data_IF_630260790663
#
_entry.id   IF_630260790663
#
_cell.length_a   1.000
_cell.length_b   1.000
_cell.length_c   1.000
_cell.angle_alpha   90.00
_cell.angle_beta   90.00
_cell.angle_gamma   90.00
#
_symmetry.space_group_name_H-M   'P 1'
#
loop_
_entity.id
_entity.type
_entity.pdbx_description
1 polymer ?
#
# COMPACT_ATOMS: atom_id res chain seq x y z
N UNK A 1 16.43 0.72 2.06
CA UNK A 1 15.62 0.17 0.53
C UNK A 1 14.18 0.83 0.47
N UNK A 2 13.51 0.98 -0.16
CA UNK A 2 12.83 1.81 -0.65
C UNK A 2 11.48 1.19 -0.98
N UNK A 3 10.61 1.46 -0.03
CA UNK A 3 9.10 0.32 -0.35
C UNK A 3 8.36 1.36 -0.75
N UNK A 4 7.54 1.87 -2.13
CA UNK A 4 7.29 2.31 -2.60
C UNK A 4 5.41 2.45 -2.30
N UNK A 5 4.91 2.84 -1.36
CA UNK A 5 3.34 2.75 -0.95
C UNK A 5 2.08 3.56 -1.15
N UNK A 6 1.57 2.74 -2.56
CA UNK A 6 0.47 3.30 -3.23
C UNK A 6 -0.63 2.80 -2.74
N UNK A 7 -2.07 4.09 -2.42
CA UNK A 7 -3.04 3.91 -2.85
C UNK A 7 -4.16 4.46 -3.52
N UNK A 8 -5.31 4.87 -3.06
CA UNK A 8 -6.44 5.10 -3.91
C UNK A 8 -5.44 6.56 -4.91
N UNK A 9 -5.15 7.05 -4.00
CA UNK A 9 -4.75 8.70 -4.15
C UNK A 9 -3.80 9.30 -3.98
N UNK A 10 -2.76 8.39 -2.95
CA UNK A 10 -1.29 8.92 -2.45
C UNK A 10 -0.49 7.72 -3.35
N UNK A 11 0.50 8.67 -2.83
CA UNK A 11 2.18 7.83 -2.76
C UNK A 11 2.83 7.93 -1.98
N UNK A 12 3.24 7.30 -0.90
CA UNK A 12 4.31 7.91 0.16
C UNK A 12 5.60 6.67 -0.21
N UNK A 13 7.10 7.21 0.06
CA UNK A 13 7.44 6.17 0.16
C UNK A 13 8.69 5.60 1.53
N UNK A 14 8.92 5.03 1.82
CA UNK A 14 9.28 4.47 3.14
C UNK A 14 10.56 4.24 2.92
N UNK A 15 11.59 4.21 3.93
CA UNK A 15 12.61 3.16 3.86
C UNK A 15 12.87 2.52 5.66
N UNK A 16 12.18 0.87 5.32
CA UNK A 16 12.64 0.26 6.41
C UNK A 16 13.64 0.22 7.41
N UNK A 17 14.51 0.67 7.09
CA UNK A 17 15.98 1.24 7.97
C UNK A 17 15.28 2.76 8.72
N UNK A 18 14.34 3.71 8.71
CA UNK A 18 14.05 4.11 9.26
C UNK A 18 13.37 3.68 10.44
N UNK A 19 12.55 2.60 10.61
CA UNK A 19 11.86 1.91 11.71
C UNK A 19 12.90 1.71 12.79
N UNK A 20 12.63 2.09 13.82
CA UNK A 20 13.06 1.60 15.18
C UNK A 20 13.26 0.20 15.73
N UNK A 21 12.58 -0.54 15.02
CA UNK A 21 11.83 -1.79 15.27
C UNK A 21 10.89 -1.81 16.55
N UNK A 22 10.66 -0.66 17.21
CA UNK A 22 9.41 -0.63 18.19
C UNK A 22 8.02 -1.00 18.08
N UNK A 23 7.08 -1.41 18.88
CA UNK A 23 5.94 -1.30 18.62
C UNK A 23 5.38 0.19 18.94
N UNK A 24 5.05 0.55 17.62
CA UNK A 24 4.80 2.40 17.65
C UNK A 24 2.89 2.02 18.35
N UNK A 25 3.09 3.49 19.24
CA UNK A 25 1.41 3.56 19.76
C UNK A 25 0.28 3.14 18.79
N UNK A 26 0.45 3.88 17.64
CA UNK A 26 -0.69 4.02 16.84
C UNK A 26 -0.93 2.88 16.56
N UNK A 27 -0.44 1.63 16.46
CA UNK A 27 -0.38 0.34 16.08
C UNK A 27 -0.70 -0.67 16.90
N UNK A 28 -0.58 -0.36 18.18
CA UNK A 28 -0.53 -1.16 19.81
C UNK A 28 -2.63 -1.52 19.75
N UNK A 29 -2.45 -2.93 19.79
CA UNK A 29 -3.69 -3.45 19.64
C UNK A 29 -4.33 -3.91 18.32
N UNK A 30 -4.05 -3.41 17.62
CA UNK A 30 -4.49 -3.68 15.40
C UNK A 30 -3.70 -5.09 15.72
N UNK A 31 -4.10 -5.69 14.57
CA UNK A 31 -4.04 -7.00 14.16
C UNK A 31 -3.66 -6.29 12.66
N UNK A 32 -2.96 -7.54 11.48
CA UNK A 32 -2.91 -7.12 10.59
C UNK A 32 -3.73 -6.71 9.45
N UNK A 33 -5.14 -6.73 9.84
CA UNK A 33 -6.06 -6.33 8.75
C UNK A 33 -6.34 -4.90 8.91
N UNK A 34 -6.54 -5.09 10.25
CA UNK A 34 -6.90 -3.30 11.21
C UNK A 34 -5.64 -2.26 10.30
N UNK A 35 -4.26 -2.48 10.39
CA UNK A 35 -3.46 -1.88 10.29
C UNK A 35 -3.27 -1.09 8.42
N UNK A 36 -3.51 -2.56 7.97
CA UNK A 36 -3.75 -2.53 6.20
C UNK A 36 -4.93 -1.65 6.28
N UNK A 37 -6.17 -1.63 6.98
CA UNK A 37 -6.69 -0.43 6.96
C UNK A 37 -6.92 0.68 7.12
N UNK A 38 -6.30 0.88 8.38
CA UNK A 38 -5.79 2.18 8.87
C UNK A 38 -4.55 3.16 7.56
N UNK A 39 -3.73 1.91 7.66
CA UNK A 39 -2.42 2.60 5.88
C UNK A 39 -3.31 3.28 5.06
N UNK A 40 -4.18 2.11 4.42
CA UNK A 40 -5.22 2.30 3.07
C UNK A 40 -6.21 3.50 3.38
N UNK A 41 -6.66 3.86 4.82
CA UNK A 41 -7.03 4.92 4.74
C UNK A 41 -6.67 6.26 4.99
N UNK A 42 -5.08 6.18 5.26
CA UNK A 42 -4.25 7.42 5.08
C UNK A 42 -3.83 7.69 4.21
N UNK A 43 -3.93 6.71 2.79
CA UNK A 43 -3.45 6.98 1.26
C UNK A 43 -4.64 7.42 0.41
N UNK A 44 -5.88 7.60 1.03
CA UNK A 44 -7.01 7.40 0.17
C UNK A 44 -8.01 8.56 0.55
N UNK A 45 -7.69 9.69 1.23
CA UNK A 45 -7.99 11.48 1.71
C UNK A 45 -7.39 12.02 1.01
N UNK A 46 -6.15 12.17 -0.31
CA UNK A 46 -5.47 12.87 -0.63
C UNK A 46 -4.98 13.52 0.57
N UNK A 47 -4.27 13.03 2.09
CA UNK A 47 -3.58 13.52 3.07
C UNK A 47 -2.47 12.76 3.26
N UNK A 48 -2.36 11.70 2.68
CA UNK A 48 -0.58 10.75 2.74
C UNK A 48 0.28 11.66 2.54
N UNK A 49 0.42 12.51 1.46
CA UNK A 49 1.72 13.81 2.00
C UNK A 49 1.36 14.47 3.07
N UNK A 50 0.48 14.82 3.36
CA UNK A 50 0.56 15.92 4.77
C UNK A 50 0.92 14.77 5.86
N UNK A 51 0.49 13.60 6.42
CA UNK A 51 0.79 12.68 7.09
C UNK A 51 2.39 12.52 7.07
N UNK A 52 2.65 12.01 6.03
CA UNK A 52 4.08 11.50 5.72
C UNK A 52 4.63 13.30 6.74
N UNK A 53 4.78 14.01 6.27
CA UNK A 53 5.31 15.15 6.81
C UNK A 53 5.26 15.13 8.70
N UNK A 54 4.11 14.53 8.70
CA UNK A 54 4.16 14.01 10.38
C UNK A 54 5.17 13.05 10.90
N UNK A 55 6.22 13.32 11.86
CA UNK A 55 6.76 11.90 12.52
C UNK A 55 5.83 11.14 12.38
N UNK A 56 5.16 10.91 13.65
CA UNK A 56 4.58 9.55 14.40
C UNK A 56 3.39 9.24 13.10
N UNK A 57 3.30 9.83 12.17
CA UNK A 57 1.94 9.27 11.29
C UNK A 57 3.42 8.37 10.38
N UNK A 58 4.48 8.78 9.63
CA UNK A 58 5.74 8.58 9.12
C UNK A 58 6.09 7.14 9.67
N UNK A 59 5.99 7.00 11.08
CA UNK A 59 7.06 6.07 11.93
C UNK A 59 6.32 4.90 11.79
N UNK A 60 4.55 4.97 11.95
CA UNK A 60 3.45 4.36 11.84
C UNK A 60 3.52 3.70 10.24
N UNK A 61 3.36 4.51 9.30
CA UNK A 61 3.51 4.18 7.86
C UNK A 61 4.94 2.81 7.61
N UNK A 62 5.57 3.50 8.12
CA UNK A 62 7.10 2.80 7.91
C UNK A 62 7.21 1.32 8.61
N UNK A 63 6.47 1.42 9.62
CA UNK A 63 6.38 0.17 10.53
C UNK A 63 5.48 -1.10 9.74
N UNK A 64 4.12 -0.28 9.20
CA UNK A 64 3.25 -1.20 8.61
C UNK A 64 3.55 -1.53 7.19
N UNK A 65 4.10 -0.87 6.85
CA UNK A 65 5.08 -0.74 5.03
C UNK A 65 6.16 -2.17 5.10
N UNK A 66 6.99 -1.72 6.06
CA UNK A 66 7.80 -2.78 6.44
C UNK A 66 7.49 -3.97 6.73
N UNK A 67 6.38 -4.33 7.54
CA UNK A 67 5.61 -5.11 8.00
C UNK A 67 4.75 -6.22 6.55
N UNK A 68 4.69 -5.52 5.80
CA UNK A 68 3.64 -5.89 4.57
C UNK A 68 4.88 -6.65 3.55
N UNK A 69 5.98 -5.20 3.47
CA UNK A 69 7.18 -5.84 2.42
C UNK A 69 8.09 -6.95 2.93
N UNK A 70 7.72 -7.63 4.49
CA UNK A 70 8.30 -9.09 4.74
C UNK A 70 8.76 -9.92 3.61
N UNK A 71 9.64 -10.69 3.67
CA UNK A 71 10.07 -11.60 2.90
C UNK A 71 10.19 -11.25 1.46
N UNK A 72 10.32 -10.17 1.08
CA UNK A 72 10.70 -9.53 -0.21
C UNK A 72 12.45 -8.81 -0.45
N UNK A 73 13.05 -8.79 0.60
CA UNK A 73 13.86 -8.53 0.54
C UNK A 73 14.95 -9.64 0.76
N UNK A 74 16.21 -9.85 -0.12
CA UNK A 74 16.87 -10.47 -0.67
C UNK A 74 18.33 -10.40 -1.46
N UNK A 75 19.43 -10.60 -1.97
CA UNK A 75 20.68 -10.08 -2.10
C UNK A 75 20.29 -9.35 -3.24
N UNK A 76 20.26 -8.19 -3.17
CA UNK A 76 20.36 -6.69 -4.27
C UNK A 76 18.90 -6.32 -4.59
N UNK A 77 17.45 -6.68 -3.98
CA UNK A 77 16.59 -6.17 -3.87
C UNK A 77 16.67 -5.31 -3.11
N UNK A 78 16.25 -3.85 -3.52
CA UNK A 78 16.10 -2.37 -3.31
C UNK A 78 15.07 -1.31 -3.61
N UNK A 79 14.20 -2.04 -4.18
CA UNK A 79 12.77 -1.13 -4.48
C UNK A 79 11.65 -2.16 -4.32
N UNK A 80 10.61 -1.69 -3.93
CA UNK A 80 9.60 -2.98 -4.17
C UNK A 80 8.21 -1.74 -4.22
N UNK A 81 6.96 -2.38 -5.14
CA UNK A 81 5.83 -1.28 -5.12
C UNK A 81 5.05 -2.54 -4.03
N UNK A 82 3.79 -1.65 -3.26
CA UNK A 82 3.28 -2.17 -2.39
C UNK A 82 1.69 -1.38 -2.28
N UNK A 83 0.69 -2.04 -3.35
CA UNK A 83 -0.53 -1.27 -3.55
C UNK A 83 -2.05 -1.85 -2.52
N UNK A 84 -2.22 -0.58 -2.06
CA UNK A 84 -3.37 -0.81 -0.45
C UNK A 84 -4.59 -0.48 -0.70
N UNK A 85 -5.59 -0.87 -1.93
CA UNK A 85 -6.51 -0.43 -2.37
C UNK A 85 -8.10 -0.74 -1.99
N UNK A 86 -8.73 -0.54 -2.29
CA UNK A 86 -10.73 -0.21 -1.88
C UNK A 86 -11.02 -1.47 -2.43
N UNK A 87 -11.11 -2.69 -1.31
CA UNK A 87 -12.08 -3.76 -1.67
C UNK A 87 -13.42 -3.16 -1.48
N UNK A 88 -14.02 -3.85 -2.83
CA UNK A 88 -15.03 -3.56 -3.07
C UNK A 88 -16.17 -4.99 -1.82
N UNK A 89 -17.21 -4.55 -1.33
CA UNK A 89 -17.98 -5.35 -0.35
C UNK A 89 -19.04 -6.22 -1.36
N UNK A 90 -18.89 -7.56 -0.82
CA UNK A 90 -20.20 -8.29 -1.39
C UNK A 90 -21.23 -7.76 -1.01
N UNK A 91 -22.80 -7.62 -1.87
CA UNK A 91 -24.10 -7.76 -1.62
C UNK A 91 -23.63 -8.83 -0.01
N UNK A 92 -24.89 -8.30 0.75
CA UNK A 92 -25.33 -8.87 2.02
C UNK A 92 -23.98 -8.80 3.24
N UNK A 93 -23.00 -8.77 2.48
CA UNK A 93 -22.00 -8.12 3.74
C UNK A 93 -21.38 -7.01 4.41
N UNK A 94 -21.85 -6.18 4.24
CA UNK A 94 -21.55 -4.36 4.30
C UNK A 94 -22.03 -4.66 5.94
N UNK A 95 -22.48 -5.13 6.72
CA UNK A 95 -22.48 -4.64 8.65
C UNK A 95 -20.98 -5.78 8.54
N UNK A 96 -20.54 -6.62 8.37
CA UNK A 96 -19.46 -7.11 8.81
C UNK A 96 -18.48 -6.27 8.17
N UNK A 97 -18.23 -6.05 7.16
CA UNK A 97 -17.14 -4.88 6.45
C UNK A 97 -17.16 -3.90 7.22
N UNK A 98 -18.05 -3.00 7.03
CA UNK A 98 -18.04 -1.82 7.65
C UNK A 98 -17.50 -2.00 9.44
N UNK A 99 -17.75 -2.74 9.94
CA UNK A 99 -17.34 -3.45 11.32
C UNK A 99 -15.96 -3.69 11.49
N UNK A 100 -15.37 -4.18 10.34
CA UNK A 100 -13.77 -3.83 10.47
C UNK A 100 -12.98 -2.45 10.03
N UNK A 101 -13.95 -2.01 9.20
CA UNK A 101 -13.24 -0.21 8.64
C UNK A 101 -13.77 0.10 9.89
N UNK A 102 -14.18 0.29 10.50
CA UNK A 102 -15.52 1.46 11.84
C UNK A 102 -13.73 0.47 13.03
N UNK A 103 -13.51 -0.24 12.91
CA UNK A 103 -12.31 -0.39 14.12
C UNK A 103 -10.94 1.17 13.95
N UNK A 104 -10.71 1.21 12.67
CA UNK A 104 -9.68 2.06 12.54
C UNK A 104 -10.25 3.44 12.08
N UNK A 105 -11.28 3.67 12.04
CA UNK A 105 -12.25 4.51 11.51
C UNK A 105 -11.65 5.07 9.93
N UNK A 106 -11.83 3.75 9.35
CA UNK A 106 -11.99 3.38 7.99
C UNK A 106 -13.48 3.45 6.96
N UNK A 107 -13.57 4.77 5.70
CA UNK A 107 -14.65 4.14 5.56
C UNK A 107 -14.74 3.12 4.55
N UNK A 108 -13.49 2.51 4.14
CA UNK A 108 -13.38 1.26 3.52
C UNK A 108 -12.99 0.37 3.90
N UNK A 109 -12.75 -0.71 3.80
CA UNK A 109 -11.69 -2.09 3.79
C UNK A 109 -10.78 -1.87 2.79
N UNK A 110 -9.46 -2.44 2.59
CA UNK A 110 -8.33 -1.93 1.47
C UNK A 110 -7.62 -3.51 1.76
N UNK A 111 -7.27 -4.16 0.48
CA UNK A 111 -6.83 -4.90 0.11
C UNK A 111 -5.11 -5.00 -0.56
N UNK A 112 -4.16 -5.20 0.16
CA UNK A 112 -2.64 -5.38 -0.24
C UNK A 112 -2.29 -5.96 -1.32
N UNK A 113 -2.04 -5.81 -2.44
CA UNK A 113 -1.33 -6.32 -3.45
C UNK A 113 0.90 -5.93 -3.44
N UNK A 114 0.98 -7.11 -3.64
CA UNK A 114 2.84 -7.08 -3.19
C UNK A 114 3.56 -7.08 -4.59
N UNK A 115 3.91 -6.01 -5.17
CA UNK A 115 4.04 -5.99 -6.87
C UNK A 115 5.60 -7.03 -6.41
N UNK A 116 6.19 -7.31 -7.27
CA UNK A 116 7.39 -7.81 -7.76
C UNK A 116 8.81 -7.16 -7.94
N UNK A 117 9.52 -7.46 -5.93
CA UNK A 117 10.93 -6.49 -6.08
C UNK A 117 11.51 -6.37 -6.64
N UNK A 118 12.61 -4.98 -7.11
CA UNK A 118 13.64 -4.93 -8.12
C UNK A 118 14.58 -4.56 -7.37
N UNK A 119 15.86 -4.85 -7.98
CA UNK A 119 17.31 -4.16 -7.78
C UNK A 119 16.85 -2.68 -8.74
N UNK A 120 17.52 -2.05 -8.10
CA UNK A 120 17.79 -0.47 -9.01
C UNK A 120 19.65 -0.33 -8.68
N UNK A 121 20.02 0.46 -9.49
CA UNK A 121 21.53 0.67 -9.51
C UNK A 121 21.88 2.01 -8.92
N UNK A 122 20.76 3.11 -8.93
CA UNK A 122 20.82 4.26 -8.28
C UNK A 122 19.05 4.20 -7.86
N UNK A 123 18.80 4.90 -6.45
CA UNK A 123 17.33 5.28 -6.13
C UNK A 123 17.11 6.59 -6.33
N UNK A 124 18.21 7.60 -6.40
CA UNK A 124 18.08 8.94 -6.23
C UNK A 124 17.39 9.32 -8.13
N UNK A 125 17.54 8.34 -9.18
CA UNK A 125 16.91 8.59 -10.44
C UNK A 125 15.97 8.61 -9.91
N UNK A 126 15.28 9.68 -10.04
CA UNK A 126 13.77 9.33 -10.08
C UNK A 126 13.13 8.49 -11.88
N UNK A 127 13.98 9.01 -12.63
CA UNK A 127 13.40 8.06 -14.38
C UNK A 127 13.52 6.90 -13.66
N UNK A 128 14.72 6.36 -12.94
CA UNK A 128 15.10 5.16 -13.31
C UNK A 128 13.61 4.24 -11.97
N UNK A 129 13.49 4.83 -11.21
CA UNK A 129 12.10 4.73 -9.95
C UNK A 129 10.94 4.57 -10.77
N UNK A 130 10.85 5.76 -10.93
CA UNK A 130 9.12 5.34 -12.08
C UNK A 130 9.37 4.80 -13.21
N UNK A 131 10.13 3.88 -13.76
CA UNK A 131 10.34 3.13 -14.81
C UNK A 131 9.60 2.00 -13.93
N UNK A 132 10.88 1.90 -13.04
CA UNK A 132 10.65 0.56 -12.30
C UNK A 132 9.63 0.18 -11.37
N UNK A 133 8.69 1.30 -10.89
CA UNK A 133 7.23 1.68 -10.58
C UNK A 133 6.50 1.00 -11.83
N UNK A 134 6.12 1.74 -12.66
CA UNK A 134 5.47 1.02 -14.19
C UNK A 134 5.75 -0.08 -14.25
N UNK A 135 6.89 -0.74 -14.44
CA UNK A 135 7.13 -2.06 -15.20
C UNK A 135 6.54 -3.15 -13.62
N UNK A 136 6.53 -2.56 -12.65
CA UNK A 136 6.05 -3.57 -11.50
C UNK A 136 4.46 -3.56 -11.61
N UNK A 137 3.81 -2.21 -11.78
CA UNK A 137 2.34 -1.99 -11.81
C UNK A 137 2.07 -2.83 -12.77
N UNK A 138 2.20 -2.69 -14.04
CA UNK A 138 2.11 -3.67 -15.26
C UNK A 138 2.12 -4.72 -15.53
N UNK A 139 3.02 -5.35 -14.74
CA UNK A 139 3.35 -6.97 -14.65
C UNK A 139 2.11 -7.22 -13.38
N UNK A 140 1.78 -6.66 -13.05
CA UNK A 140 1.06 -6.84 -11.78
C UNK A 140 -0.74 -6.93 -12.52
N UNK A 141 -0.95 -6.25 -13.92
CA UNK A 141 -2.69 -6.04 -14.31
C UNK A 141 -2.95 -7.11 -14.32
N UNK A 142 -1.97 -8.47 -14.62
CA UNK A 142 -3.12 -9.63 -14.54
C UNK A 142 -3.69 -10.30 -13.42
N UNK A 143 -3.05 -9.82 -12.79
CA UNK A 143 -3.38 -10.00 -10.65
C UNK A 143 -4.29 -9.38 -10.61
N UNK A 144 -4.92 -7.92 -11.29
CA UNK A 144 -6.04 -7.12 -10.75
C UNK A 144 -7.16 -7.30 -11.82
N UNK A 145 -7.07 -7.98 -13.07
CA UNK A 145 -7.88 -8.28 -13.86
C UNK A 145 -8.78 -9.49 -13.91
N UNK A 146 -7.95 -10.46 -12.57
CA UNK A 146 -8.25 -11.71 -11.89
C UNK A 146 -9.27 -11.40 -11.36
N UNK A 147 -8.90 -10.19 -10.64
CA UNK A 147 -9.47 -9.61 -9.41
C UNK A 147 -10.34 -8.52 -9.39
N UNK A 148 -10.53 -7.98 -10.56
CA UNK A 148 -11.81 -7.22 -10.87
C UNK A 148 -13.24 -7.16 -9.97
N UNK A 149 -13.58 -8.14 -9.08
CA UNK A 149 -15.11 -7.95 -8.78
C UNK A 149 -14.56 -7.02 -7.37
N UNK A 150 -13.26 -7.73 -6.58
CA UNK A 150 -13.07 -7.17 -5.40
C UNK A 150 -12.15 -5.60 -5.50
N UNK A 151 -11.89 -5.41 -6.79
CA UNK A 151 -11.16 -3.87 -6.72
C UNK A 151 -12.74 -3.01 -7.34
N UNK A 152 -13.56 -3.23 -7.51
CA UNK A 152 -14.84 -2.76 -8.39
C UNK A 152 -14.70 -1.31 -7.53
N UNK A 153 -14.58 -1.26 -6.53
CA UNK A 153 -14.71 0.67 -5.78
C UNK A 153 -13.32 1.01 -5.51
N UNK A 154 -11.85 0.67 -6.21
CA UNK A 154 -11.16 0.93 -6.35
C UNK A 154 -10.85 2.00 -8.15
N UNK A 155 -10.49 3.14 -8.25
CA UNK A 155 -10.33 3.81 -8.83
C UNK A 155 -8.89 3.36 -9.84
N UNK A 156 -8.07 3.27 -9.01
CA UNK A 156 -6.61 3.30 -9.30
C UNK A 156 -6.56 1.99 -10.03
N UNK A 157 -7.33 1.27 -9.78
CA UNK A 157 -7.18 -0.46 -10.04
C UNK A 157 -7.96 -0.57 -11.58
N UNK A 158 -9.10 0.34 -11.73
CA UNK A 158 -10.10 0.41 -13.07
C UNK A 158 -9.04 1.83 -14.58
N UNK A 159 -8.36 2.62 -13.64
CA UNK A 159 -7.23 3.32 -14.39
C UNK A 159 -6.13 2.82 -15.02
N UNK A 160 -5.29 1.94 -14.01
CA UNK A 160 -4.55 0.60 -14.49
C UNK A 160 -4.66 0.06 -15.26
N UNK A 161 -6.04 -0.72 -15.40
CA UNK A 161 -6.13 -1.65 -16.16
C UNK A 161 -6.93 -1.26 -17.78
N UNK A 162 -7.22 0.03 -17.43
CA UNK A 162 -7.59 0.48 -18.51
C UNK A 162 -5.61 0.94 -19.51
N UNK A 163 -5.24 1.57 -18.55
CA UNK A 163 -3.84 1.93 -19.58
C UNK A 163 -3.14 0.61 -20.40
N UNK A 164 -3.41 -0.11 -19.69
CA UNK A 164 -2.52 -1.47 -19.91
C UNK A 164 -3.83 -2.19 -20.90
N UNK A 165 -4.66 -2.10 -21.24
CA UNK A 165 -5.71 -2.66 -22.30
C UNK A 165 -5.55 -3.13 -23.49
#
# INVERSE_FOLDING_TARGET
MIIRLIGETDIVDIDPADHDGGAHPKLMGLDVHDRVNLLGHWLDQDRGASLQDDPDFRSAMTAIGSQLAAGQSGDGVNFTVITILREKWPVGSKARFQAKADRVGAAHTYIVHRCDAASLDDLDDEAAVKQSETMQLTMSVLHFRRMRKQYANSSAVQTLIRQHS
#
